data_IF_893968645993
#
_entry.id   IF_893968645993
#
_cell.length_a   1.000
_cell.length_b   1.000
_cell.length_c   1.000
_cell.angle_alpha   90.00
_cell.angle_beta   90.00
_cell.angle_gamma   90.00
#
_symmetry.space_group_name_H-M   'P 1'
#
loop_
_entity.id
_entity.type
_entity.pdbx_description
1 polymer ?
#
# COMPACT_ATOMS: atom_id res chain seq x y z
N UNK A 1 8.60 28.06 21.36
CA UNK A 1 7.99 26.08 22.11
C UNK A 1 9.07 24.96 21.25
N UNK A 2 9.62 24.67 22.30
CA UNK A 2 10.26 23.22 22.57
C UNK A 2 9.20 22.66 21.79
N UNK A 3 9.43 21.90 20.40
CA UNK A 3 8.75 20.84 19.53
C UNK A 3 9.33 19.52 20.58
N UNK A 4 7.82 19.22 20.92
CA UNK A 4 7.93 17.55 21.95
C UNK A 4 8.14 16.25 21.07
N UNK A 5 9.57 16.60 20.80
CA UNK A 5 9.83 15.18 19.74
C UNK A 5 9.70 13.95 20.50
N UNK A 6 8.76 12.80 19.72
CA UNK A 6 8.67 11.26 20.45
C UNK A 6 9.73 10.32 19.51
N UNK A 7 10.47 9.92 20.47
CA UNK A 7 11.52 8.91 20.11
C UNK A 7 11.16 7.60 19.76
N UNK A 8 11.50 7.11 18.75
CA UNK A 8 10.79 5.66 17.87
C UNK A 8 12.53 4.89 18.31
N UNK A 9 11.46 3.39 18.39
CA UNK A 9 13.10 2.51 18.02
C UNK A 9 12.38 1.30 17.37
N UNK A 10 12.83 0.30 16.76
CA UNK A 10 12.23 -0.84 15.66
C UNK A 10 13.29 -1.94 16.04
N UNK A 11 12.41 -2.99 15.89
CA UNK A 11 12.99 -3.76 16.33
C UNK A 11 12.18 -5.14 14.84
N UNK A 12 13.23 -5.69 14.63
CA UNK A 12 12.90 -6.52 13.16
C UNK A 12 13.15 -5.69 12.11
N UNK A 13 13.18 -4.73 11.87
CA UNK A 13 13.44 -4.07 10.68
C UNK A 13 14.80 -3.84 10.30
N UNK A 14 14.81 -4.36 8.59
CA UNK A 14 15.86 -3.80 8.09
C UNK A 14 16.34 -2.82 8.14
N UNK A 15 18.27 -2.14 7.44
CA UNK A 15 17.99 -0.89 7.79
C UNK A 15 17.53 0.08 6.44
N UNK A 16 17.32 -0.44 5.19
CA UNK A 16 16.29 -0.31 4.21
C UNK A 16 14.83 0.48 4.85
N UNK A 17 14.12 -0.45 5.76
CA UNK A 17 12.84 -0.11 6.26
C UNK A 17 13.08 1.21 7.11
N UNK A 18 13.99 1.12 8.57
CA UNK A 18 14.47 1.55 9.05
C UNK A 18 14.57 3.19 8.08
N UNK A 19 15.55 3.27 7.58
CA UNK A 19 15.70 5.16 6.51
C UNK A 19 14.66 4.93 5.39
N UNK A 20 13.45 4.19 5.36
CA UNK A 20 11.98 4.60 5.47
C UNK A 20 11.89 5.33 6.29
N UNK A 21 11.60 4.67 7.33
CA UNK A 21 10.58 5.62 8.53
C UNK A 21 11.32 6.90 8.86
N UNK A 22 12.49 6.62 8.96
CA UNK A 22 13.76 8.05 9.36
C UNK A 22 12.75 8.81 8.11
N UNK A 23 13.11 8.85 7.03
CA UNK A 23 12.39 10.26 6.05
C UNK A 23 11.02 10.46 6.00
N UNK A 24 10.12 9.34 6.47
CA UNK A 24 8.64 9.33 6.48
C UNK A 24 8.26 10.49 7.50
N UNK A 25 9.05 10.18 8.86
CA UNK A 25 9.10 10.91 10.24
C UNK A 25 9.50 12.51 9.90
N UNK A 26 10.53 12.56 9.12
CA UNK A 26 11.13 13.66 8.82
C UNK A 26 10.31 14.58 8.14
N UNK A 27 9.48 13.80 6.84
CA UNK A 27 9.42 15.08 5.81
C UNK A 27 7.87 14.91 6.04
N UNK A 28 6.98 13.88 6.32
CA UNK A 28 5.84 14.00 6.17
C UNK A 28 5.18 14.06 7.54
N UNK A 29 5.48 13.60 8.18
CA UNK A 29 5.48 13.93 10.02
C UNK A 29 5.90 15.22 10.68
N UNK A 30 6.30 15.65 9.85
CA UNK A 30 7.24 17.12 9.93
C UNK A 30 8.52 17.50 11.50
N UNK A 31 9.21 15.48 11.56
CA UNK A 31 9.73 15.86 12.47
C UNK A 31 9.70 15.10 13.58
N UNK A 32 8.16 15.22 13.84
CA UNK A 32 7.67 14.61 15.24
C UNK A 32 8.06 13.96 15.76
N UNK A 33 8.37 12.95 14.91
CA UNK A 33 8.86 11.00 15.65
C UNK A 33 10.31 11.22 14.96
N UNK A 34 10.94 10.88 15.90
CA UNK A 34 12.64 10.27 15.45
C UNK A 34 12.99 8.85 15.83
N UNK A 35 13.58 8.53 14.68
CA UNK A 35 14.49 7.48 15.03
C UNK A 35 15.81 7.16 15.79
N UNK A 36 15.49 6.63 17.24
CA UNK A 36 16.57 6.14 18.06
C UNK A 36 17.59 5.08 17.94
N UNK A 37 18.42 4.78 18.08
CA UNK A 37 19.07 3.66 18.08
C UNK A 37 19.34 2.66 19.79
N UNK A 38 19.04 3.56 20.76
CA UNK A 38 18.83 2.75 22.28
C UNK A 38 17.63 2.40 22.19
N UNK A 39 16.94 1.13 22.26
CA UNK A 39 15.50 0.90 22.59
C UNK A 39 15.31 1.56 24.22
N UNK A 40 16.22 1.54 25.38
CA UNK A 40 16.28 2.32 26.08
C UNK A 40 15.20 4.07 26.02
N UNK A 41 15.44 4.09 25.59
CA UNK A 41 15.08 6.28 25.28
C UNK A 41 14.20 6.26 24.32
N UNK A 42 13.41 5.01 23.95
CA UNK A 42 12.41 4.91 23.02
C UNK A 42 10.85 5.38 24.17
N UNK A 43 10.39 6.08 23.48
CA UNK A 43 9.04 6.31 24.00
C UNK A 43 8.09 5.26 23.14
N UNK A 44 8.22 4.93 22.07
CA UNK A 44 7.40 4.08 21.14
C UNK A 44 8.20 2.93 20.44
N UNK A 45 7.84 1.92 20.34
CA UNK A 45 8.43 1.06 19.53
C UNK A 45 7.77 0.32 18.57
N UNK A 46 8.19 0.16 17.27
CA UNK A 46 7.88 -0.28 16.15
C UNK A 46 8.69 -1.60 16.11
N UNK A 47 7.31 -2.75 15.94
CA UNK A 47 8.06 -4.74 15.78
C UNK A 47 7.31 -5.06 14.72
N UNK A 48 8.31 -5.45 14.00
CA UNK A 48 8.13 -6.55 12.83
C UNK A 48 7.88 -7.85 13.09
N UNK A 49 6.54 -8.33 13.47
CA UNK A 49 6.47 -9.85 14.28
C UNK A 49 6.53 -10.63 13.33
N UNK A 50 6.73 -10.73 11.38
CA UNK A 50 7.02 -11.29 10.63
C UNK A 50 7.98 -11.72 11.02
N UNK A 51 9.23 -11.07 11.47
CA UNK A 51 10.48 -11.51 11.02
C UNK A 51 11.20 -12.69 12.99
N UNK A 52 11.67 -13.94 12.24
CA UNK A 52 11.55 -14.80 13.69
C UNK A 52 12.90 -14.07 14.49
N UNK A 53 12.28 -14.40 15.88
CA UNK A 53 12.79 -13.65 16.92
C UNK A 53 12.69 -12.64 17.72
N UNK A 54 11.78 -11.45 16.73
CA UNK A 54 10.94 -10.19 17.24
C UNK A 54 10.45 -10.71 18.15
N UNK A 55 9.39 -11.83 18.36
CA UNK A 55 8.33 -11.67 19.67
C UNK A 55 9.17 -12.02 20.87
N UNK A 56 10.20 -12.55 21.08
CA UNK A 56 11.28 -12.63 21.89
C UNK A 56 11.94 -11.62 22.04
N UNK A 57 12.26 -10.97 21.26
CA UNK A 57 12.83 -9.69 21.76
C UNK A 57 11.69 -8.71 22.07
N UNK A 58 10.48 -8.31 21.84
CA UNK A 58 9.93 -8.06 22.52
C UNK A 58 9.48 -8.21 23.38
N UNK A 59 8.95 -8.80 24.17
CA UNK A 59 9.04 -9.53 25.82
C UNK A 59 9.91 -9.00 26.38
N UNK A 60 11.13 -9.46 25.85
CA UNK A 60 12.50 -8.96 26.65
C UNK A 60 12.37 -7.08 26.63
N UNK A 61 12.22 -6.44 25.53
CA UNK A 61 12.06 -4.75 25.80
C UNK A 61 10.96 -4.67 26.98
N UNK A 62 9.68 -5.42 26.84
CA UNK A 62 8.69 -4.96 27.46
C UNK A 62 8.85 -5.26 29.04
N UNK A 63 9.92 -5.84 29.56
CA UNK A 63 10.64 -6.32 30.79
C UNK A 63 11.63 -5.21 31.27
N UNK A 64 12.77 -4.76 30.21
CA UNK A 64 13.52 -3.86 30.19
C UNK A 64 13.13 -2.46 30.53
N UNK A 65 12.18 -1.99 29.54
CA UNK A 65 11.67 -0.90 29.65
C UNK A 65 9.70 -0.65 29.62
N UNK A 66 9.03 -0.83 30.91
CA UNK A 66 7.97 -1.22 30.85
C UNK A 66 7.16 0.14 30.97
N UNK A 67 7.63 1.20 30.37
CA UNK A 67 6.96 2.74 29.95
C UNK A 67 6.65 2.77 28.84
N UNK A 68 7.40 2.22 27.43
CA UNK A 68 7.66 2.01 26.16
C UNK A 68 6.26 1.74 25.72
N UNK A 69 5.70 1.92 24.75
CA UNK A 69 4.71 1.54 23.93
C UNK A 69 5.24 1.09 22.64
N UNK A 70 4.69 -0.56 22.51
CA UNK A 70 4.71 -1.06 21.52
C UNK A 70 3.32 -1.45 19.89
N UNK A 71 4.03 -0.79 18.63
CA UNK A 71 3.19 -1.44 17.92
C UNK A 71 3.53 -2.28 16.97
N UNK A 72 2.74 -3.08 16.38
CA UNK A 72 3.15 -4.84 15.75
C UNK A 72 2.69 -4.46 14.34
N UNK A 73 3.76 -4.56 13.75
CA UNK A 73 3.55 -4.72 11.89
C UNK A 73 3.65 -6.01 11.56
N UNK A 74 2.47 -6.54 10.64
CA UNK A 74 2.71 -7.58 10.05
C UNK A 74 1.53 -8.16 8.67
N UNK A 75 1.97 -9.00 8.05
CA UNK A 75 1.76 -9.38 6.63
C UNK A 75 -0.15 -9.95 7.48
N UNK A 76 -0.11 -10.40 8.46
CA UNK A 76 -1.13 -11.38 9.02
C UNK A 76 -2.28 -10.93 9.49
N UNK A 77 -3.43 -10.52 10.05
CA UNK A 77 -4.18 -10.24 11.06
C UNK A 77 -4.03 -11.26 12.05
N UNK A 78 -2.70 -10.71 13.09
CA UNK A 78 -2.45 -11.61 13.93
C UNK A 78 -2.57 -10.62 15.46
N UNK A 79 -4.20 -10.70 15.52
CA UNK A 79 -4.45 -9.78 17.25
C UNK A 79 -3.86 -11.17 18.20
N UNK A 80 -3.43 -12.01 18.19
CA UNK A 80 -2.84 -12.69 19.55
C UNK A 80 -1.91 -11.68 20.25
N UNK A 81 -1.58 -10.97 20.24
CA UNK A 81 -1.00 -9.74 20.92
C UNK A 81 -1.77 -8.82 21.61
N UNK A 82 -1.99 -8.59 22.56
CA UNK A 82 -2.93 -7.57 23.06
C UNK A 82 -2.26 -5.87 22.95
N UNK A 83 -1.74 -5.95 21.69
CA UNK A 83 -1.05 -4.71 21.36
C UNK A 83 -1.49 -4.21 20.06
N UNK A 84 -1.72 -2.59 19.82
CA UNK A 84 -1.72 -1.80 18.68
C UNK A 84 -0.74 -2.36 17.69
N UNK A 85 -1.58 -2.75 16.47
CA UNK A 85 -1.29 -3.94 15.12
C UNK A 85 -1.41 -2.76 13.98
N UNK A 86 -0.70 -2.93 13.10
CA UNK A 86 -0.77 -2.23 11.82
C UNK A 86 -0.63 -3.52 10.87
N UNK A 87 -1.45 -3.82 9.29
CA UNK A 87 -1.23 -4.58 8.39
C UNK A 87 -0.34 -4.05 7.71
N UNK A 88 0.71 -4.80 6.85
CA UNK A 88 1.28 -4.81 5.97
C UNK A 88 0.59 -4.36 4.68
N UNK A 89 0.23 -3.46 3.77
CA UNK A 89 1.11 -2.50 3.66
C UNK A 89 0.85 -1.46 4.55
N UNK A 90 1.91 -0.92 4.89
CA UNK A 90 1.44 -0.03 6.07
C UNK A 90 0.48 1.25 5.87
N UNK A 91 -0.89 1.72 6.18
CA UNK A 91 -1.58 2.75 6.02
C UNK A 91 -0.72 3.99 6.62
N UNK A 92 -0.52 5.05 6.56
CA UNK A 92 0.36 6.61 6.75
C UNK A 92 -0.17 6.59 7.84
N UNK A 93 -1.66 6.66 7.43
CA UNK A 93 -2.68 7.81 8.08
C UNK A 93 -3.29 6.76 9.77
N UNK A 94 -3.56 5.30 9.48
CA UNK A 94 -3.26 4.46 10.34
C UNK A 94 -2.27 4.42 11.45
N UNK A 95 -1.00 4.24 10.69
CA UNK A 95 0.70 4.55 11.83
C UNK A 95 0.37 5.92 12.62
N UNK A 96 0.22 7.02 12.40
CA UNK A 96 0.13 8.51 12.51
C UNK A 96 -0.99 8.32 13.69
N UNK A 97 -2.01 8.05 13.14
CA UNK A 97 -3.30 7.88 14.58
C UNK A 97 -2.95 7.15 15.29
N UNK A 98 -2.34 5.85 15.18
CA UNK A 98 -1.76 5.35 16.56
C UNK A 98 -0.68 5.94 17.40
N UNK A 99 0.37 6.50 16.65
CA UNK A 99 1.39 7.41 17.36
C UNK A 99 0.73 8.29 17.95
N UNK A 100 0.02 8.77 17.32
CA UNK A 100 -0.92 10.34 17.97
C UNK A 100 -1.21 10.01 18.97
N UNK A 101 -1.97 9.00 19.55
CA UNK A 101 -2.79 8.48 20.50
C UNK A 101 -1.76 8.07 21.87
N UNK A 102 -0.55 7.22 21.29
CA UNK A 102 0.84 7.36 22.28
C UNK A 102 1.45 8.58 22.65
N UNK A 103 1.55 9.39 21.30
CA UNK A 103 2.39 10.96 22.10
C UNK A 103 1.09 11.73 23.01
N UNK A 104 0.18 11.38 22.92
CA UNK A 104 -1.23 12.44 23.81
C UNK A 104 -1.37 11.63 25.02
N UNK A 105 -0.62 10.68 25.26
CA UNK A 105 -0.72 10.85 26.95
C UNK A 105 0.53 10.93 27.64
N UNK A 106 0.20 12.26 28.09
CA UNK A 106 0.74 13.43 29.46
C UNK A 106 -0.28 13.93 29.68
N UNK A 107 -1.20 14.38 30.95
CA UNK A 107 -0.61 14.86 32.34
C UNK A 107 -0.34 13.97 33.71
N UNK A 108 1.05 13.91 33.72
CA UNK A 108 0.78 13.77 35.18
C UNK A 108 -0.24 14.47 36.20
N UNK A 109 -0.94 13.25 37.02
CA UNK A 109 -1.14 13.89 38.22
C UNK A 109 -0.45 13.39 39.18
N UNK A 110 0.06 13.97 39.89
CA UNK A 110 0.84 13.91 41.01
C UNK A 110 0.66 14.04 42.30
N UNK A 111 0.40 13.02 43.40
CA UNK A 111 -0.04 13.44 44.57
C UNK A 111 -1.58 13.10 44.75
N UNK A 112 -1.63 11.76 45.68
CA UNK A 112 -1.40 11.76 47.18
C UNK A 112 -0.57 10.65 47.56
N UNK A 113 -0.04 10.39 48.50
CA UNK A 113 0.23 9.82 49.95
C UNK A 113 0.30 8.18 50.03
N UNK A 114 1.20 7.33 49.95
CA UNK A 114 2.04 7.08 51.43
C UNK A 114 3.23 6.76 51.52
N UNK A 115 3.74 6.93 52.72
CA UNK A 115 5.25 6.86 53.23
C UNK A 115 5.46 5.28 53.44
N UNK A 116 6.69 4.48 53.74
CA UNK A 116 7.60 4.55 54.37
C UNK A 116 8.57 4.04 53.87
N UNK A 117 9.78 4.39 53.53
CA UNK A 117 10.61 4.41 54.56
C UNK A 117 11.91 2.87 54.55
N UNK A 118 13.36 2.94 54.17
CA UNK A 118 14.18 2.24 54.73
C UNK A 118 16.00 2.83 53.71
N UNK A 119 16.20 3.30 54.17
CA UNK A 119 17.91 4.22 53.52
C UNK A 119 18.60 2.56 53.50
N UNK A 120 19.83 2.84 52.54
CA UNK A 120 21.10 2.81 53.00
C UNK A 120 21.81 2.92 51.53
N UNK A 121 22.53 3.90 50.87
CA UNK A 121 23.92 4.49 51.21
C UNK A 121 24.55 3.44 50.37
N UNK A 122 25.79 3.90 49.58
CA UNK A 122 26.80 3.74 49.29
C UNK A 122 27.38 2.79 48.38
N UNK A 123 28.42 2.25 47.00
CA UNK A 123 29.36 3.38 46.61
C UNK A 123 29.86 3.34 45.21
N UNK A 124 30.83 4.29 45.50
CA UNK A 124 31.62 4.59 43.90
C UNK A 124 32.52 3.73 43.20
N UNK A 125 32.26 4.20 41.91
CA UNK A 125 33.95 4.02 41.20
C UNK A 125 34.05 3.32 40.77
N UNK A 126 34.33 2.68 39.42
CA UNK A 126 35.47 2.21 38.77
C UNK A 126 35.56 2.57 37.50
N UNK A 127 36.68 3.05 36.55
CA UNK A 127 36.74 2.63 35.28
C UNK A 127 37.05 2.20 34.16
N UNK A 128 36.35 2.44 32.82
CA UNK A 128 37.22 2.34 31.42
C UNK A 128 37.75 1.00 31.14
N UNK A 129 37.74 0.24 29.69
CA UNK A 129 38.56 -0.22 29.08
C UNK A 129 38.61 -2.07 29.57
N UNK A 130 38.09 -2.82 28.54
CA UNK A 130 38.47 -3.17 27.21
C UNK A 130 38.12 -3.64 26.15
N UNK A 131 38.44 -3.79 25.45
CA UNK A 131 38.40 -3.49 23.82
C UNK A 131 37.59 -5.62 23.24
N UNK A 132 36.63 -5.25 22.08
CA UNK A 132 37.01 -6.71 20.81
C UNK A 132 37.05 -7.79 21.53
N UNK A 133 35.83 -8.36 20.91
CA UNK A 133 35.37 -9.69 20.49
C UNK A 133 34.08 -9.59 19.70
N UNK A 134 34.21 -9.35 18.59
CA UNK A 134 32.92 -10.03 17.12
C UNK A 134 33.17 -11.43 17.27
N UNK A 135 32.06 -11.55 17.55
CA UNK A 135 31.92 -13.44 17.67
C UNK A 135 31.92 -13.75 15.78
N UNK A 136 32.84 -14.14 14.96
CA UNK A 136 33.12 -14.54 13.72
C UNK A 136 31.79 -15.47 13.07
N UNK A 137 30.63 -16.09 14.26
CA UNK A 137 30.47 -17.09 13.39
C UNK A 137 28.99 -17.03 13.29
N UNK A 138 28.33 -15.95 13.10
CA UNK A 138 27.06 -15.93 12.95
C UNK A 138 26.53 -15.17 11.37
N UNK A 139 27.82 -15.19 11.12
CA UNK A 139 27.82 -14.57 9.00
C UNK A 139 27.81 -15.32 8.53
N UNK A 140 27.68 -16.73 8.48
CA UNK A 140 28.03 -17.87 7.54
C UNK A 140 26.58 -18.66 7.08
N UNK A 141 25.54 -17.76 8.15
CA UNK A 141 24.13 -18.27 7.80
C UNK A 141 23.44 -17.21 6.79
N UNK A 142 23.79 -15.96 6.94
CA UNK A 142 23.16 -15.22 6.15
C UNK A 142 24.26 -14.98 4.61
N UNK A 143 25.12 -15.32 4.34
CA UNK A 143 25.88 -15.64 2.80
C UNK A 143 25.37 -17.00 2.71
N UNK A 144 24.23 -17.48 2.62
CA UNK A 144 23.72 -18.26 1.78
C UNK A 144 22.58 -17.51 0.95
N UNK A 145 22.06 -16.86 1.41
CA UNK A 145 20.91 -16.21 0.70
C UNK A 145 21.70 -14.85 0.17
N UNK A 146 22.70 -14.30 -0.40
CA UNK A 146 23.94 -13.54 -1.03
C UNK A 146 24.22 -14.27 -2.54
N UNK A 147 23.66 -15.18 -2.58
CA UNK A 147 24.04 -16.32 -3.65
C UNK A 147 23.13 -16.27 -4.74
N UNK A 148 22.42 -16.24 -5.22
CA UNK A 148 21.01 -16.64 -5.91
C UNK A 148 20.37 -14.73 -6.74
N UNK A 149 20.66 -14.71 -7.63
CA UNK A 149 20.19 -13.80 -8.69
C UNK A 149 18.61 -12.61 -8.01
N UNK A 150 19.20 -11.28 -7.78
CA UNK A 150 17.72 -10.71 -7.22
C UNK A 150 16.66 -10.18 -7.94
N UNK A 151 16.04 -11.60 -8.84
CA UNK A 151 15.02 -11.30 -9.48
C UNK A 151 13.38 -11.36 -8.51
N UNK A 152 13.35 -11.56 -7.13
CA UNK A 152 12.47 -11.74 -6.23
C UNK A 152 12.24 -9.84 -5.52
N UNK A 153 13.17 -9.29 -5.94
CA UNK A 153 12.51 -7.81 -5.25
C UNK A 153 11.71 -7.56 -5.89
N UNK A 154 11.17 -7.29 -6.42
CA UNK A 154 9.61 -6.72 -7.02
C UNK A 154 8.23 -7.59 -6.82
N UNK A 155 8.33 -8.96 -7.02
CA UNK A 155 7.41 -9.64 -7.44
C UNK A 155 6.93 -10.24 -5.70
N UNK A 156 7.96 -10.18 -4.29
CA UNK A 156 7.36 -10.71 -2.99
C UNK A 156 7.36 -12.36 -3.16
N UNK A 157 6.55 -12.65 -2.16
CA UNK A 157 6.28 -14.18 -1.87
C UNK A 157 5.15 -14.70 -1.55
N UNK A 158 4.05 -13.77 -2.12
CA UNK A 158 2.98 -13.78 -2.16
C UNK A 158 2.42 -15.25 -2.61
N UNK A 159 1.56 -16.36 -2.16
CA UNK A 159 1.28 -17.69 -2.46
C UNK A 159 0.03 -17.41 -3.72
N UNK A 160 0.25 -18.59 -4.82
CA UNK A 160 -1.02 -18.51 -5.56
C UNK A 160 -2.13 -18.80 -4.78
N UNK A 161 -3.20 -18.10 -5.32
CA UNK A 161 -4.69 -17.79 -4.57
C UNK A 161 -5.77 -18.81 -5.41
N UNK A 162 -6.92 -19.43 -4.89
CA UNK A 162 -7.91 -19.94 -5.40
C UNK A 162 -8.77 -18.61 -5.66
N UNK A 163 -9.23 -18.48 -7.10
CA UNK A 163 -10.63 -17.86 -7.64
C UNK A 163 -12.19 -18.06 -7.28
N UNK A 164 -12.19 -19.11 -6.66
CA UNK A 164 -13.45 -19.67 -5.77
C UNK A 164 -13.40 -18.72 -4.11
N UNK A 165 -12.56 -18.43 -3.78
CA UNK A 165 -12.70 -17.66 -2.46
C UNK A 165 -12.41 -16.09 -2.67
N UNK A 166 -13.23 -15.51 -2.17
CA UNK A 166 -13.02 -13.95 -2.19
C UNK A 166 -12.09 -13.55 -1.25
N UNK A 167 -12.13 -14.09 0.07
CA UNK A 167 -10.88 -13.90 0.77
C UNK A 167 -9.59 -13.96 0.48
N UNK A 168 -9.11 -14.68 -0.52
CA UNK A 168 -8.39 -15.13 -1.35
C UNK A 168 -7.44 -13.82 -2.37
N UNK A 169 -8.83 -13.61 -3.05
CA UNK A 169 -8.90 -12.47 -3.84
C UNK A 169 -7.98 -11.20 -3.13
N UNK A 170 -8.75 -10.70 -2.10
CA UNK A 170 -7.83 -9.22 -1.25
C UNK A 170 -6.88 -9.86 -0.76
N UNK A 171 -6.00 -11.00 -0.83
CA UNK A 171 -4.14 -10.97 -0.27
C UNK A 171 -3.65 -10.31 -1.80
N UNK A 172 -4.49 -10.83 -2.44
CA UNK A 172 -3.10 -10.12 -4.24
C UNK A 172 -4.24 -9.15 -4.62
N UNK A 173 -4.55 -8.42 -3.88
CA UNK A 173 -5.79 -6.83 -4.43
C UNK A 173 -4.81 -5.78 -3.53
N UNK A 174 -4.49 -4.50 -4.57
CA UNK A 174 -3.75 -3.22 -4.08
C UNK A 174 -4.42 -2.00 -4.85
N UNK A 175 -4.90 -1.04 -4.07
CA UNK A 175 -5.20 0.11 -4.27
C UNK A 175 -4.47 1.16 -4.70
N UNK A 176 -4.24 0.92 -6.58
CA UNK A 176 -3.18 1.68 -6.82
C UNK A 176 -3.62 3.52 -6.75
N UNK A 177 -4.53 3.90 -6.83
CA UNK A 177 -5.32 5.31 -6.57
C UNK A 177 -4.94 5.72 -5.08
N UNK A 178 -4.74 4.80 -3.99
CA UNK A 178 -4.14 5.16 -2.69
C UNK A 178 -3.15 5.59 -2.55
N UNK A 179 -2.33 5.27 -3.53
CA UNK A 179 -0.67 5.22 -3.71
C UNK A 179 -0.01 5.90 -4.71
N UNK A 180 1.49 5.81 -4.60
CA UNK A 180 2.17 7.39 -5.04
C UNK A 180 2.22 6.61 -6.60
N UNK A 181 1.59 5.59 -7.06
CA UNK A 181 1.21 5.11 -8.29
C UNK A 181 0.14 6.08 -9.23
N UNK A 182 -0.83 5.79 -8.12
CA UNK A 182 -2.47 6.47 -8.60
C UNK A 182 -1.88 8.21 -8.38
N UNK A 183 -1.00 8.59 -7.97
CA UNK A 183 -0.68 10.10 -7.84
C UNK A 183 0.12 10.54 -9.32
N UNK A 184 0.66 9.51 -10.04
CA UNK A 184 1.80 10.13 -10.79
C UNK A 184 1.12 9.88 -12.23
N UNK A 185 0.13 9.12 -12.27
CA UNK A 185 -1.06 8.48 -13.03
C UNK A 185 -2.03 9.31 -13.61
N UNK A 186 -2.83 9.94 -12.17
CA UNK A 186 -3.49 11.52 -12.88
C UNK A 186 -2.58 12.24 -13.12
N UNK A 187 -1.36 12.67 -12.53
CA UNK A 187 -0.76 13.75 -13.17
C UNK A 187 -0.39 13.72 -14.32
N UNK A 188 0.24 12.23 -14.67
CA UNK A 188 0.45 12.77 -15.81
C UNK A 188 -1.03 12.64 -17.32
N UNK A 189 -2.43 11.72 -16.81
CA UNK A 189 -3.26 12.48 -17.88
C UNK A 189 -3.67 13.73 -17.40
N UNK A 190 -3.12 14.61 -16.79
CA UNK A 190 -3.38 16.00 -16.28
C UNK A 190 -2.17 16.85 -16.95
N UNK A 191 -0.95 15.82 -17.49
CA UNK A 191 -0.17 16.56 -18.37
C UNK A 191 0.14 16.55 -19.85
N UNK A 192 -1.11 15.84 -19.95
CA UNK A 192 -1.46 15.23 -21.28
C UNK A 192 -2.45 16.11 -22.28
N UNK A 193 -3.55 16.07 -21.33
CA UNK A 193 -4.61 16.67 -21.38
C UNK A 193 -4.57 18.37 -21.53
N UNK A 194 -3.64 19.13 -20.77
CA UNK A 194 -3.33 20.01 -20.92
C UNK A 194 -1.66 20.81 -22.08
N UNK A 195 -1.35 19.68 -22.33
CA UNK A 195 -0.29 19.55 -22.90
C UNK A 195 0.89 20.36 -22.43
N UNK A 196 1.17 20.37 -21.25
CA UNK A 196 1.70 20.69 -20.15
C UNK A 196 3.05 20.26 -19.25
N UNK A 197 4.08 20.82 -19.15
CA UNK A 197 4.53 19.73 -18.04
C UNK A 197 4.25 19.98 -16.66
N UNK A 198 3.53 19.48 -15.56
CA UNK A 198 2.76 18.96 -14.28
C UNK A 198 4.19 18.69 -13.34
N UNK A 199 4.31 19.14 -12.78
CA UNK A 199 4.98 18.67 -11.44
C UNK A 199 3.62 18.03 -10.07
N UNK A 200 4.12 16.63 -9.95
CA UNK A 200 3.48 16.16 -9.01
C UNK A 200 3.73 15.90 -7.80
N UNK A 201 3.39 16.00 -6.62
CA UNK A 201 3.56 16.20 -5.33
C UNK A 201 2.77 15.47 -4.73
N UNK A 202 3.38 14.03 -3.74
CA UNK A 202 2.94 13.15 -2.80
C UNK A 202 3.47 12.23 -2.02
N UNK A 203 2.89 11.93 -1.14
CA UNK A 203 3.84 10.85 0.05
C UNK A 203 5.08 11.86 0.45
N UNK A 204 5.09 12.88 0.38
CA UNK A 204 6.13 14.18 0.58
C UNK A 204 7.61 13.55 -0.51
N UNK A 205 7.32 12.77 -1.80
CA UNK A 205 7.78 13.21 -3.11
C UNK A 205 7.54 13.81 -3.88
N UNK A 206 8.21 14.46 -4.45
CA UNK A 206 7.73 15.43 -5.90
C UNK A 206 8.60 14.90 -7.00
N UNK A 207 8.16 15.03 -8.19
CA UNK A 207 8.62 14.69 -9.52
C UNK A 207 8.02 15.63 -10.64
N UNK A 208 8.40 15.77 -11.34
CA UNK A 208 7.75 16.21 -12.91
C UNK A 208 7.93 15.36 -14.31
N UNK A 209 6.40 15.24 -14.59
CA UNK A 209 5.90 14.67 -15.78
C UNK A 209 6.31 15.52 -17.00
N UNK A 210 7.00 15.93 -17.73
CA UNK A 210 6.84 16.31 -19.09
C UNK A 210 6.36 15.87 -20.47
N UNK A 211 5.18 15.81 -20.51
CA UNK A 211 4.71 15.10 -21.57
C UNK A 211 4.91 15.14 -23.53
N UNK A 212 5.70 16.45 -23.07
CA UNK A 212 6.36 16.82 -24.28
C UNK A 212 7.20 16.36 -25.20
N UNK A 213 8.41 15.41 -23.68
CA UNK A 213 9.64 15.13 -24.09
C UNK A 213 9.46 13.67 -23.67
N UNK A 214 8.03 13.36 -23.27
CA UNK A 214 8.07 12.23 -22.77
C UNK A 214 8.46 11.25 -21.34
N UNK A 215 8.98 12.35 -20.11
CA UNK A 215 10.14 12.46 -19.40
C UNK A 215 9.44 12.53 -17.81
N UNK A 216 9.90 11.75 -17.49
CA UNK A 216 9.88 12.33 -15.87
C UNK A 216 11.47 12.27 -15.24
N UNK A 217 10.97 13.16 -14.74
CA UNK A 217 12.02 14.02 -13.79
C UNK A 217 11.97 13.90 -12.04
N UNK A 218 12.92 13.31 -11.67
CA UNK A 218 12.74 13.35 -10.17
C UNK A 218 14.46 13.13 -9.19
N UNK A 219 14.44 13.70 -8.00
CA UNK A 219 15.88 14.10 -7.14
C UNK A 219 15.78 13.27 -6.39
N UNK A 220 14.87 12.15 -6.40
CA UNK A 220 14.67 11.29 -4.76
C UNK A 220 15.31 10.07 -5.64
N UNK A 221 16.32 9.17 -5.07
CA UNK A 221 16.74 8.05 -5.41
C UNK A 221 16.08 6.94 -5.29
N UNK A 222 16.30 6.00 -5.80
CA UNK A 222 15.50 4.60 -5.85
C UNK A 222 15.12 3.71 -4.75
N UNK A 223 16.29 4.37 -3.89
CA UNK A 223 16.22 3.75 -2.58
C UNK A 223 15.62 4.22 -1.28
N UNK A 224 14.79 5.60 -1.74
CA UNK A 224 14.47 5.76 -1.12
C UNK A 224 12.53 6.18 -1.63
N UNK A 225 12.55 5.97 -3.14
CA UNK A 225 11.41 6.22 -3.92
C UNK A 225 10.76 4.35 -3.76
N UNK A 226 11.55 3.55 -4.15
CA UNK A 226 10.46 2.28 -3.89
C UNK A 226 10.09 2.13 -2.61
N UNK A 227 10.56 2.38 -1.46
CA UNK A 227 9.60 1.82 -0.38
C UNK A 227 8.50 2.77 -0.01
N UNK A 228 8.36 3.92 -0.61
CA UNK A 228 7.12 5.43 -1.47
C UNK A 228 6.56 4.35 -1.61
N UNK A 229 6.85 3.70 -2.61
CA UNK A 229 5.37 3.23 -3.97
C UNK A 229 4.65 2.18 -2.82
N UNK A 230 5.62 2.06 -1.96
CA UNK A 230 4.78 0.27 -1.17
C UNK A 230 3.18 1.29 0.15
N UNK A 231 3.64 2.75 -0.04
CA UNK A 231 2.81 3.31 1.15
C UNK A 231 1.33 3.62 0.75
N UNK A 232 0.26 3.45 0.95
CA UNK A 232 -0.65 4.14 1.36
C UNK A 232 -1.65 5.32 2.22
N UNK A 233 -2.03 6.14 1.39
CA UNK A 233 -2.74 7.30 1.85
C UNK A 233 -3.93 7.97 1.44
N UNK A 234 -4.50 8.59 2.42
CA UNK A 234 -5.99 9.12 1.90
C UNK A 234 -5.69 10.72 1.47
N UNK A 235 -4.37 11.34 1.26
CA UNK A 235 -3.78 12.60 1.44
C UNK A 235 -4.13 12.89 0.00
N UNK A 236 -4.59 13.92 -0.56
CA UNK A 236 -4.48 13.82 -1.83
C UNK A 236 -3.33 14.57 -2.43
N UNK A 237 -3.08 13.84 -3.70
CA UNK A 237 -1.95 14.54 -4.31
C UNK A 237 -2.10 16.20 -4.68
N UNK A 238 -0.62 16.64 -5.22
CA UNK A 238 -0.72 17.42 -5.40
C UNK A 238 -0.24 18.22 -6.63
N UNK A 239 -1.09 18.65 -7.14
CA UNK A 239 -0.45 19.17 -9.30
C UNK A 239 -0.31 20.67 -9.32
N UNK A 240 1.26 21.36 -9.89
CA UNK A 240 1.62 22.41 -10.67
C UNK A 240 2.32 21.99 -11.66
N UNK A 241 1.02 22.50 -12.41
CA UNK A 241 1.80 23.56 -13.71
C UNK A 241 3.08 24.16 -13.91
N UNK A 242 3.78 23.68 -14.65
CA UNK A 242 4.88 24.25 -14.88
C UNK A 242 5.44 25.37 -16.48
N UNK A 243 5.14 25.90 -16.56
CA UNK A 243 5.62 26.76 -17.72
C UNK A 243 6.99 26.51 -18.55
N UNK A 244 6.69 26.42 -19.77
CA UNK A 244 8.76 26.32 -20.05
C UNK A 244 9.89 26.34 -19.72
N UNK A 245 9.45 28.08 -19.34
CA UNK A 245 10.72 28.44 -18.43
C UNK A 245 11.66 27.59 -17.06
N UNK A 246 10.55 27.77 -16.00
CA UNK A 246 10.23 27.10 -15.51
C UNK A 246 10.92 25.46 -15.33
N UNK A 247 10.71 25.03 -16.70
CA UNK A 247 10.58 23.71 -16.93
C UNK A 247 12.03 23.11 -16.95
N UNK A 248 12.83 24.49 -17.77
CA UNK A 248 14.66 24.24 -18.33
C UNK A 248 14.98 24.52 -17.04
N UNK A 249 14.71 25.48 -15.72
CA UNK A 249 15.36 25.95 -14.83
C UNK A 249 15.79 24.90 -14.13
N UNK A 250 14.40 23.80 -13.74
CA UNK A 250 14.55 22.52 -13.04
C UNK A 250 15.34 21.45 -13.69
N UNK A 251 14.77 21.04 -14.76
CA UNK A 251 15.65 20.39 -15.73
C UNK A 251 17.22 20.55 -15.68
N UNK A 252 17.15 21.65 -15.74
CA UNK A 252 18.82 22.21 -15.67
C UNK A 252 19.35 22.15 -14.26
N UNK A 253 18.86 21.87 -13.26
CA UNK A 253 19.40 21.34 -11.93
C UNK A 253 19.46 20.08 -11.91
N UNK A 254 18.40 19.32 -12.64
CA UNK A 254 18.32 17.65 -12.08
C UNK A 254 19.81 17.04 -12.90
N UNK A 255 19.88 17.69 -14.11
CA UNK A 255 20.90 17.21 -15.24
C UNK A 255 22.62 17.98 -14.42
N UNK A 256 22.19 18.90 -13.55
CA UNK A 256 23.69 19.45 -12.60
C UNK A 256 24.34 18.19 -12.16
N UNK A 257 23.33 17.67 -11.36
CA UNK A 257 23.11 16.68 -9.99
C UNK A 257 23.94 15.32 -10.36
N UNK A 258 24.91 15.10 -10.41
CA UNK A 258 25.83 14.00 -10.84
C UNK A 258 25.79 12.64 -9.82
N UNK A 259 25.14 12.93 -8.82
CA UNK A 259 24.70 12.24 -7.27
C UNK A 259 24.43 10.76 -8.17
N UNK A 260 22.85 10.91 -9.04
CA UNK A 260 22.06 9.87 -9.22
C UNK A 260 22.40 9.65 -11.03
N UNK A 261 22.83 8.87 -11.16
CA UNK A 261 22.38 8.22 -12.94
C UNK A 261 21.01 8.02 -13.24
N UNK A 262 19.66 8.39 -12.46
CA UNK A 262 18.82 7.88 -12.65
C UNK A 262 17.95 9.22 -12.49
N UNK A 263 18.01 10.42 -12.81
CA UNK A 263 17.54 11.53 -12.85
C UNK A 263 16.17 11.87 -13.34
N UNK A 264 16.91 11.26 -14.37
CA UNK A 264 15.82 11.24 -15.62
C UNK A 264 15.06 9.83 -16.61
N UNK A 265 13.87 9.89 -16.61
CA UNK A 265 13.41 8.48 -17.31
C UNK A 265 12.60 8.08 -18.57
N UNK A 266 12.43 7.66 -19.11
CA UNK A 266 11.13 7.65 -19.96
C UNK A 266 9.69 7.87 -19.16
N UNK A 267 8.80 7.96 -19.56
CA UNK A 267 7.37 7.69 -18.91
C UNK A 267 6.65 6.60 -18.88
N UNK A 268 6.93 5.66 -19.58
CA UNK A 268 6.62 4.03 -19.58
C UNK A 268 7.28 3.49 -18.79
N UNK A 269 8.96 3.72 -18.90
CA UNK A 269 9.76 2.71 -18.26
C UNK A 269 9.51 3.75 -16.76
N UNK A 270 9.25 4.52 -16.98
CA UNK A 270 9.08 5.20 -14.81
C UNK A 270 7.52 4.78 -14.61
N UNK A 271 6.39 4.70 -15.46
CA UNK A 271 5.31 3.79 -15.12
C UNK A 271 5.38 2.47 -14.39
N UNK A 272 5.85 1.55 -15.56
CA UNK A 272 6.35 0.37 -15.44
C UNK A 272 6.73 0.26 -14.09
N UNK A 273 8.45 0.75 -13.59
CA UNK A 273 8.89 0.60 -12.62
C UNK A 273 7.82 0.86 -11.36
N UNK A 274 7.32 2.19 -11.72
CA UNK A 274 6.56 2.29 -9.86
C UNK A 274 5.14 1.32 -10.01
N UNK A 275 4.91 0.99 -11.04
CA UNK A 275 3.50 0.54 -10.81
C UNK A 275 3.93 -1.38 -10.22
N UNK A 276 5.71 -2.03 -10.73
CA UNK A 276 6.31 -3.45 -10.36
C UNK A 276 5.87 -3.15 -8.76
N UNK A 277 6.89 -1.60 -8.22
CA UNK A 277 7.01 -1.82 -7.20
C UNK A 277 5.86 -1.38 -5.91
N UNK A 278 4.80 -1.21 -6.43
CA UNK A 278 3.78 -0.32 -5.87
C UNK A 278 2.93 -1.97 -5.45
N UNK A 279 2.68 -2.51 -6.92
CA UNK A 279 1.77 -3.77 -6.99
C UNK A 279 2.53 -5.15 -6.48
N UNK A 280 3.79 -4.64 -6.28
CA UNK A 280 4.30 -6.43 -5.81
C UNK A 280 3.63 -7.74 -6.40
N UNK A 281 3.39 -7.93 -7.68
CA UNK A 281 2.87 -9.51 -8.31
C UNK A 281 1.22 -9.40 -7.46
N UNK A 282 0.60 -8.46 -7.02
CA UNK A 282 -0.68 -8.07 -7.09
C UNK A 282 -1.75 -7.47 -7.77
N UNK A 283 -3.33 -7.54 -8.13
CA UNK A 283 -3.29 -6.77 -9.42
C UNK A 283 -4.24 -5.77 -8.56
N UNK A 284 -4.97 -4.35 -9.40
CA UNK A 284 -5.39 -3.32 -9.37
C UNK A 284 -6.84 -3.73 -8.86
N UNK A 285 -7.00 -3.08 -7.19
CA UNK A 285 -8.64 -3.23 -6.52
C UNK A 285 -9.48 -3.48 -7.42
N UNK A 286 -9.64 -3.10 -9.04
CA UNK A 286 -11.00 -2.75 -10.31
C UNK A 286 -10.77 -3.60 -10.73
N UNK A 287 -9.73 -5.07 -10.53
CA UNK A 287 -9.40 -6.23 -11.48
C UNK A 287 -10.41 -7.51 -11.45
N UNK A 288 -11.12 -7.41 -12.49
CA UNK A 288 -11.81 -8.85 -12.10
C UNK A 288 -11.31 -10.12 -12.83
N UNK A 289 -10.64 -11.46 -11.90
CA UNK A 289 -9.82 -12.55 -12.03
C UNK A 289 -10.77 -13.28 -12.75
N UNK A 290 -12.34 -13.31 -12.97
CA UNK A 290 -12.94 -14.19 -13.89
C UNK A 290 -13.22 -14.00 -15.40
N UNK A 291 -12.48 -12.53 -15.63
CA UNK A 291 -12.43 -12.07 -17.04
C UNK A 291 -11.47 -12.29 -17.62
N UNK A 292 -11.16 -12.77 -18.68
CA UNK A 292 -10.14 -13.03 -19.84
C UNK A 292 -9.61 -11.27 -20.11
N UNK A 293 -8.45 -11.23 -20.24
CA UNK A 293 -7.78 -10.21 -20.68
C UNK A 293 -6.64 -10.46 -21.54
N UNK A 294 -6.82 -9.20 -22.39
CA UNK A 294 -5.59 -9.66 -23.73
C UNK A 294 -4.14 -8.27 -23.76
N UNK A 295 -3.82 -8.52 -24.41
CA UNK A 295 -2.99 -7.55 -24.95
C UNK A 295 -2.62 -6.93 -25.91
N UNK A 296 -2.70 -5.91 -26.58
CA UNK A 296 -3.26 -5.32 -27.81
C UNK A 296 -1.60 -4.79 -28.27
N UNK A 297 -0.68 -5.21 -27.68
CA UNK A 297 0.34 -4.96 -28.52
C UNK A 297 2.05 -5.11 -27.61
N UNK A 298 2.87 -5.85 -28.03
CA UNK A 298 4.34 -5.92 -27.41
C UNK A 298 4.60 -5.17 -26.66
N UNK A 299 4.98 -5.13 -25.26
CA UNK A 299 5.47 -4.12 -24.26
C UNK A 299 7.08 -4.37 -24.91
N UNK A 300 7.55 -3.09 -25.03
CA UNK A 300 9.63 -2.95 -25.17
C UNK A 300 10.04 -3.31 -23.64
N UNK A 301 10.33 -4.64 -23.79
CA UNK A 301 10.93 -5.04 -22.86
C UNK A 301 12.22 -5.21 -22.75
N UNK A 302 12.74 -4.65 -23.93
CA UNK A 302 13.89 -4.40 -23.72
C UNK A 302 14.45 -2.96 -23.12
N UNK A 303 13.73 -2.14 -22.72
CA UNK A 303 13.91 -0.85 -22.03
C UNK A 303 12.94 -0.83 -21.00
N UNK A 304 12.27 -1.94 -20.47
CA UNK A 304 11.81 -2.12 -18.75
C UNK A 304 12.29 -2.69 -17.98
N UNK A 305 11.80 -3.19 -16.85
CA UNK A 305 12.25 -3.76 -15.57
C UNK A 305 11.96 -5.00 -16.22
N UNK A 306 12.63 -6.39 -15.74
CA UNK A 306 13.04 -7.16 -15.98
C UNK A 306 11.69 -8.27 -15.38
N UNK A 307 10.61 -8.45 -15.94
CA UNK A 307 9.82 -9.63 -15.01
C UNK A 307 10.33 -10.65 -15.11
N UNK A 308 10.21 -11.87 -14.54
CA UNK A 308 10.33 -13.10 -14.93
C UNK A 308 9.27 -13.78 -15.94
N UNK A 309 9.79 -14.61 -16.71
CA UNK A 309 9.12 -15.52 -17.73
C UNK A 309 8.27 -13.84 -18.66
N UNK A 310 8.25 -12.68 -18.48
CA UNK A 310 7.83 -11.69 -19.36
C UNK A 310 7.48 -11.92 -20.72
N UNK A 311 8.31 -12.37 -21.50
CA UNK A 311 8.31 -12.71 -22.99
C UNK A 311 7.19 -14.17 -23.10
N UNK A 312 7.19 -14.90 -22.16
CA UNK A 312 5.88 -16.02 -22.34
C UNK A 312 4.63 -15.55 -22.37
N UNK A 313 4.37 -14.92 -20.89
CA UNK A 313 3.42 -14.42 -20.62
C UNK A 313 2.85 -13.52 -21.50
N UNK A 314 3.66 -12.44 -22.34
CA UNK A 314 3.25 -11.80 -23.08
C UNK A 314 2.61 -12.61 -24.42
N UNK A 315 3.74 -12.99 -25.03
CA UNK A 315 2.94 -14.05 -26.33
C UNK A 315 1.93 -14.92 -25.85
N UNK A 316 1.12 -15.50 -24.76
CA UNK A 316 -0.11 -16.14 -24.27
C UNK A 316 -1.23 -14.73 -24.66
N UNK A 317 -0.99 -13.95 -23.57
CA UNK A 317 -2.01 -13.25 -24.16
C UNK A 317 -1.83 -12.17 -25.39
N UNK A 318 -1.13 -12.03 -26.14
CA UNK A 318 -1.45 -11.92 -27.40
C UNK A 318 -1.69 -12.80 -28.04
N UNK A 319 -1.32 -13.63 -28.05
CA UNK A 319 -2.15 -14.45 -28.86
C UNK A 319 -3.87 -15.12 -28.80
N UNK A 320 -4.14 -15.04 -27.66
CA UNK A 320 -5.32 -15.26 -27.48
C UNK A 320 -5.61 -14.01 -26.16
N UNK A 321 -7.19 -13.90 -26.17
CA UNK A 321 -7.72 -13.89 -24.43
C UNK A 321 -7.68 -14.59 -23.35
N UNK A 322 -6.86 -14.37 -22.60
CA UNK A 322 -7.05 -15.92 -21.09
C UNK A 322 -7.29 -14.77 -19.73
N UNK A 323 -7.72 -15.90 -19.13
CA UNK A 323 -7.78 -15.43 -17.50
C UNK A 323 -6.26 -15.33 -16.95
N UNK A 324 -6.02 -14.24 -15.73
CA UNK A 324 -4.81 -14.06 -15.36
C UNK A 324 -3.99 -15.54 -14.56
N UNK A 325 -5.55 -16.23 -14.19
CA UNK A 325 -4.72 -17.51 -12.90
C UNK A 325 -4.71 -18.65 -14.26
N UNK A 326 -5.14 -18.92 -15.45
CA UNK A 326 -5.15 -19.82 -16.32
C UNK A 326 -3.72 -19.56 -17.19
N UNK A 327 -3.44 -18.67 -17.04
CA UNK A 327 -2.01 -18.01 -17.97
C UNK A 327 -1.14 -18.53 -17.15
N UNK A 328 -1.03 -18.29 -15.75
CA UNK A 328 -0.13 -18.74 -14.85
C UNK A 328 0.09 -20.63 -14.76
N UNK A 329 -0.74 -21.13 -14.92
CA UNK A 329 -1.38 -22.32 -14.61
C UNK A 329 -0.81 -23.10 -15.83
N UNK A 330 -0.94 -22.79 -17.23
CA UNK A 330 -0.34 -22.77 -18.77
C UNK A 330 0.77 -23.15 -18.59
N UNK A 331 1.41 -21.65 -18.14
CA UNK A 331 3.17 -21.42 -18.01
C UNK A 331 3.54 -22.01 -17.43
N UNK A 332 2.91 -22.97 -15.63
CA UNK A 332 3.30 -23.34 -15.02
C UNK A 332 4.50 -22.40 -13.91
N UNK A 333 4.20 -21.16 -13.77
CA UNK A 333 5.08 -20.31 -13.05
C UNK A 333 3.49 -20.04 -11.91
N UNK A 334 4.30 -19.07 -10.91
CA UNK A 334 3.84 -18.20 -9.63
C UNK A 334 2.76 -17.02 -10.49
N UNK A 335 1.30 -16.68 -9.62
CA UNK A 335 0.61 -16.30 -10.12
C UNK A 335 1.01 -14.78 -10.33
N UNK A 336 2.41 -15.09 -9.19
CA UNK A 336 2.52 -13.09 -8.63
C UNK A 336 3.26 -12.77 -10.06
N UNK A 337 3.98 -13.62 -10.79
CA UNK A 337 4.41 -12.91 -12.16
C UNK A 337 3.78 -12.28 -13.09
N UNK A 338 2.41 -13.23 -13.30
CA UNK A 338 1.25 -12.82 -14.68
C UNK A 338 0.74 -11.59 -13.90
N UNK A 339 0.43 -11.54 -12.75
CA UNK A 339 -0.07 -10.36 -11.76
C UNK A 339 0.51 -9.00 -11.90
N UNK A 340 2.08 -9.10 -11.71
CA UNK A 340 2.54 -8.07 -11.88
C UNK A 340 2.89 -7.44 -13.29
N UNK A 341 2.88 -8.54 -14.13
CA UNK A 341 2.81 -8.14 -15.36
C UNK A 341 2.50 -7.51 -15.98
N UNK A 342 0.56 -8.25 -15.38
CA UNK A 342 -0.72 -7.50 -16.23
C UNK A 342 -0.94 -6.40 -15.51
N UNK A 343 -0.25 -5.78 -14.07
CA UNK A 343 -0.65 -4.44 -13.37
C UNK A 343 0.14 -3.39 -14.43
N UNK A 344 1.13 -3.86 -14.67
CA UNK A 344 2.34 -3.00 -15.18
C UNK A 344 1.45 -2.85 -16.92
N UNK A 345 1.39 -3.57 -17.53
CA UNK A 345 0.99 -3.77 -19.03
C UNK A 345 -0.22 -2.84 -18.86
N UNK A 346 -1.22 -3.07 -17.79
CA UNK A 346 -2.53 -2.52 -17.67
C UNK A 346 -2.24 -0.64 -17.72
N UNK A 347 -1.60 -0.74 -16.66
CA UNK A 347 -1.07 0.84 -16.30
C UNK A 347 -0.54 1.40 -17.62
N UNK A 348 0.32 0.97 -18.54
CA UNK A 348 0.52 1.70 -19.80
C UNK A 348 -0.38 1.67 -20.91
N UNK A 349 -1.44 0.90 -20.42
CA UNK A 349 -2.67 0.97 -21.72
C UNK A 349 -2.35 -0.15 -22.65
N UNK A 350 -1.66 -1.16 -22.67
CA UNK A 350 -1.22 -2.13 -23.53
C UNK A 350 -2.32 -3.46 -23.37
N UNK A 351 -2.92 -3.50 -22.19
CA UNK A 351 -3.80 -4.92 -21.38
C UNK A 351 -5.02 -4.21 -21.38
N UNK A 352 -6.14 -4.87 -21.84
CA UNK A 352 -7.77 -4.91 -21.18
C UNK A 352 -8.35 -5.67 -20.90
N UNK A 353 -9.60 -5.71 -20.49
CA UNK A 353 -10.53 -6.75 -20.56
C UNK A 353 -11.17 -7.01 -21.80
N UNK A 354 -11.40 -8.75 -22.21
CA UNK A 354 -11.69 -8.97 -23.27
C UNK A 354 -13.43 -9.13 -23.15
N UNK A 355 -13.80 -8.09 -22.68
CA UNK A 355 -15.05 -7.79 -23.43
C UNK A 355 -15.62 -8.01 -24.91
N UNK A 356 -16.14 -9.05 -25.44
CA UNK A 356 -16.37 -9.31 -26.66
C UNK A 356 -17.09 -8.65 -27.07
N UNK A 357 -16.81 -7.32 -28.50
CA UNK A 357 -17.87 -6.54 -28.94
C UNK A 357 -18.97 -7.59 -29.12
N UNK A 358 -18.97 -8.89 -29.19
CA UNK A 358 -20.30 -9.29 -29.29
C UNK A 358 -20.92 -9.42 -28.28
N UNK A 359 -20.63 -9.37 -26.68
CA UNK A 359 -21.84 -8.60 -25.99
C UNK A 359 -22.27 -7.70 -25.75
N UNK A 360 -21.69 -6.36 -26.57
CA UNK A 360 -22.62 -5.25 -26.51
C UNK A 360 -23.60 -5.65 -28.08
N UNK A 361 -23.70 -6.47 -29.07
CA UNK A 361 -24.61 -6.64 -29.52
C UNK A 361 -26.05 -7.25 -28.79
N UNK A 362 -25.66 -7.75 -28.33
CA UNK A 362 -26.75 -8.34 -26.90
C UNK A 362 -27.09 -7.75 -25.41
N UNK A 363 -27.21 -6.77 -25.62
CA UNK A 363 -27.80 -6.21 -24.06
C UNK A 363 -29.21 -7.86 -23.44
N UNK A 364 -28.55 -8.45 -22.39
CA UNK A 364 -29.47 -9.56 -21.93
C UNK A 364 -30.62 -8.45 -21.81
N UNK A 365 -31.51 -9.09 -22.12
CA UNK A 365 -33.37 -8.55 -21.93
C UNK A 365 -33.27 -7.85 -20.79
N UNK A 366 -33.00 -6.83 -19.97
CA UNK A 366 -33.71 -6.28 -18.47
C UNK A 366 -34.52 -7.87 -18.37
N UNK A 367 -34.25 -8.41 -17.24
CA UNK A 367 -35.18 -9.56 -16.98
C UNK A 367 -36.32 -8.56 -16.47
N UNK A 368 -38.01 -8.37 -16.69
CA UNK A 368 -39.00 -7.34 -15.55
C UNK A 368 -38.61 -7.96 -14.56
N UNK A 369 -38.09 -7.08 -13.72
CA UNK A 369 -37.97 -6.95 -12.21
C UNK A 369 -39.10 -7.94 -11.72
N UNK A 370 -38.76 -9.31 -11.46
CA UNK A 370 -39.65 -10.48 -11.01
C UNK A 370 -40.14 -9.89 -9.95
N UNK A 371 -41.10 -8.86 -9.48
CA UNK A 371 -41.81 -8.55 -8.58
C UNK A 371 -42.23 -9.83 -8.18
N UNK A 372 -41.84 -10.38 -7.33
CA UNK A 372 -42.05 -11.57 -5.67
C UNK A 372 -43.85 -10.96 -6.34
N UNK A 373 -44.82 -11.67 -6.54
CA UNK A 373 -45.97 -11.45 -6.83
C UNK A 373 -46.64 -11.44 -5.12
N UNK A 374 -46.26 -10.63 -4.15
CA UNK A 374 -46.42 -11.16 -2.83
C UNK A 374 -47.56 -11.12 -2.87
N UNK A 375 -48.59 -13.01 -2.61
CA UNK A 375 -49.56 -13.43 -2.11
C UNK A 375 -50.58 -12.82 -0.84
N UNK A 376 -49.43 -12.13 0.03
CA UNK A 376 -50.45 -11.28 0.52
C UNK A 376 -50.97 -9.99 0.00
N UNK A 377 -50.62 -9.41 -1.40
CA UNK A 377 -51.31 -8.34 -1.37
C UNK A 377 -52.99 -8.95 -2.42
N UNK A 378 -52.67 -10.06 -2.43
CA UNK A 378 -54.12 -10.21 -3.32
C UNK A 378 -55.27 -10.26 -2.12
N UNK A 379 -54.81 -11.18 -1.03
CA UNK A 379 -55.70 -11.26 0.40
C UNK A 379 -56.20 -10.08 0.99
N UNK A 380 -55.07 -8.65 1.30
CA UNK A 380 -55.36 -7.57 1.64
C UNK A 380 -56.48 -7.19 0.71
N UNK A 381 -56.79 -7.00 -0.78
CA UNK A 381 -57.87 -6.89 -1.30
C UNK A 381 -58.76 -7.22 -2.01
N UNK A 382 -58.85 -8.43 -0.81
CA UNK A 382 -60.34 -9.11 -0.67
C UNK A 382 -61.06 -8.74 0.59
N UNK A 383 -60.03 -8.46 1.59
CA UNK A 383 -60.56 -7.83 3.11
C UNK A 383 -60.97 -6.69 2.77
N UNK A 384 -60.72 -5.98 2.53
CA UNK A 384 -60.74 -4.38 2.16
C UNK A 384 -62.01 -3.95 1.07
N UNK A 385 -62.32 -4.92 0.35
CA UNK A 385 -63.56 -5.42 -0.76
C UNK A 385 -64.49 -5.01 0.32
N UNK A 386 -64.78 -6.17 1.02
CA UNK A 386 -65.91 -7.34 1.75
C UNK A 386 -66.30 -5.73 3.22
N UNK A 387 -65.12 -4.80 3.23
CA UNK A 387 -65.74 -3.84 4.30
C UNK A 387 -66.40 -2.90 3.68
N UNK A 388 -66.59 -2.68 2.11
CA UNK A 388 -67.43 -1.62 1.53
C UNK A 388 -68.56 -1.94 1.14
N UNK A 389 -68.94 -3.59 1.11
CA UNK A 389 -70.33 -3.78 0.81
C UNK A 389 -71.47 -4.08 1.89
N UNK A 390 -70.84 -3.80 3.50
CA UNK A 390 -71.41 -3.79 4.31
C UNK A 390 -71.73 -2.30 4.81
N UNK A 391 -71.70 -0.97 4.02
CA UNK A 391 -71.95 0.31 3.71
C UNK A 391 -72.96 1.05 2.97
N UNK A 392 -73.31 0.50 2.00
CA UNK A 392 -74.48 0.33 1.14
C UNK A 392 -75.98 -0.14 1.55
N UNK A 393 -76.13 -0.90 2.40
CA UNK A 393 -77.49 -1.09 2.96
C UNK A 393 -78.26 -0.91 3.77
N UNK A 394 -77.26 0.39 4.24
CA UNK A 394 -77.74 1.58 5.18
C UNK A 394 -78.18 2.95 5.01
N UNK A 395 -78.34 3.30 3.58
CA UNK A 395 -78.32 4.51 3.08
C UNK A 395 -79.27 4.42 2.45
N UNK A 396 -80.56 3.65 1.98
CA UNK A 396 -82.14 4.18 1.26
C UNK A 396 -83.23 3.71 2.31
N UNK A 397 -83.10 4.10 3.55
CA UNK A 397 -84.26 4.97 4.11
C UNK A 397 -83.90 6.00 4.91
N UNK A 398 -84.16 6.80 4.54
CA UNK A 398 -84.33 8.16 5.11
C UNK A 398 -83.47 9.03 3.12
N UNK A 399 -84.03 10.23 2.56
CA UNK A 399 -85.40 10.59 2.78
C UNK A 399 -85.90 10.99 1.70
N UNK A 400 -87.26 10.70 1.09
CA UNK A 400 -88.01 11.84 0.54
C UNK A 400 -87.43 12.55 -0.35
#
# INVERSE_FOLDING_TARGET
MKDNTTNISAIGLNLRSIKTFEFFFKKTCKGRYVLCESHNDANITLVDIDVPGSNNALKEQQLINPKNKFVCLSIADNNKLNLPHIKKPINSASLIAILDSFAKVEPSKESKDIVADNTNKTNDLIARENSRQFNKNRSALAGRHIGANDDTGFFGDNEDISTKNSKDITKVTYHPKKMFQGAVIEGYHIAKQNNCAIQVTALGISIIIDPSNSKVYTTTPERIFRPICLLETNNKAQFKHLGVEHLKDKVSHFQSNKDTDDNCSDIDTFLWKITLWSSRGRIPEDTDLSVPVYLAHWPNLTRLDNIPHAPRIAALLISAPDTLCHVAEKLQIPQRYVFGFYSAAHTLNLSSNARRQVDSLFKPVDKPVSQSRSILRKIFKHITRKSQADNSIQKQNNAQ
#
